data_IF_299543715549
#
_entry.id   IF_299543715549
#
_cell.length_a   1.000
_cell.length_b   1.000
_cell.length_c   1.000
_cell.angle_alpha   90.00
_cell.angle_beta   90.00
_cell.angle_gamma   90.00
#
_symmetry.space_group_name_H-M   'P 1'
#
loop_
_entity.id
_entity.type
_entity.pdbx_description
1 polymer ?
#
# COMPACT_ATOMS: atom_id res chain seq x y z
N UNK A 1 9.27 19.05 -8.77
CA UNK A 1 9.25 17.73 -8.39
C UNK A 1 8.44 16.57 -9.60
N UNK A 2 9.22 15.87 -10.91
CA UNK A 2 8.14 14.93 -11.38
C UNK A 2 7.92 13.43 -10.73
N UNK A 3 7.14 13.08 -11.47
CA UNK A 3 6.24 11.95 -11.04
C UNK A 3 7.75 10.51 -10.99
N UNK A 4 8.57 10.52 -11.87
CA UNK A 4 9.62 10.01 -11.63
C UNK A 4 10.29 10.09 -10.24
N UNK A 5 10.37 11.46 -10.09
CA UNK A 5 11.21 11.90 -8.89
C UNK A 5 10.77 10.93 -7.49
N UNK A 6 9.24 11.43 -7.66
CA UNK A 6 8.36 10.69 -6.61
C UNK A 6 8.57 9.36 -6.07
N UNK A 7 8.79 8.75 -7.14
CA UNK A 7 8.59 7.11 -7.40
C UNK A 7 10.50 7.00 -6.58
N UNK A 8 11.13 7.35 -7.04
CA UNK A 8 12.90 7.48 -6.69
C UNK A 8 12.81 7.67 -4.93
N UNK A 9 11.49 8.24 -4.26
CA UNK A 9 11.69 9.25 -3.13
C UNK A 9 10.69 7.78 -2.80
N UNK A 10 9.70 7.35 -2.94
CA UNK A 10 9.40 6.46 -2.38
C UNK A 10 9.46 4.91 -2.17
N UNK A 11 10.39 4.87 -3.06
CA UNK A 11 10.56 3.29 -3.50
C UNK A 11 9.27 2.58 -4.33
N UNK A 12 9.02 3.36 -5.38
CA UNK A 12 7.95 2.83 -6.22
C UNK A 12 8.90 2.36 -7.49
N UNK A 13 8.19 1.37 -8.03
CA UNK A 13 8.42 1.23 -9.69
C UNK A 13 7.75 2.31 -10.55
N UNK A 14 8.13 3.07 -10.98
CA UNK A 14 7.53 4.40 -12.05
C UNK A 14 7.61 3.13 -13.52
N UNK A 15 8.54 2.65 -13.73
CA UNK A 15 8.19 1.51 -15.39
C UNK A 15 7.08 0.70 -15.07
N UNK A 16 6.45 -0.21 -14.11
CA UNK A 16 5.72 -1.09 -13.82
C UNK A 16 4.02 0.06 -13.58
N UNK A 17 4.10 1.32 -12.78
CA UNK A 17 3.49 1.84 -12.99
C UNK A 17 2.81 2.52 -14.42
N UNK A 18 3.42 3.12 -15.37
CA UNK A 18 3.62 3.39 -16.69
C UNK A 18 2.71 2.31 -17.48
N UNK A 19 3.64 1.29 -17.10
CA UNK A 19 2.74 -0.21 -17.73
C UNK A 19 1.13 -0.54 -17.55
N UNK A 20 1.09 -0.15 -16.35
CA UNK A 20 -0.65 0.13 -15.89
C UNK A 20 -1.37 1.10 -16.56
N UNK A 21 -0.82 1.98 -15.87
CA UNK A 21 -2.00 3.43 -16.12
C UNK A 21 -1.47 4.59 -17.50
N UNK A 22 -0.67 3.82 -17.87
CA UNK A 22 -0.43 3.93 -19.32
C UNK A 22 0.17 5.46 -19.27
N UNK A 23 0.16 6.75 -18.67
CA UNK A 23 0.61 8.24 -18.69
C UNK A 23 0.48 8.91 -17.25
N UNK A 24 1.74 9.70 -17.10
CA UNK A 24 2.02 10.22 -16.05
C UNK A 24 0.67 10.97 -15.42
N UNK A 25 -0.57 11.55 -16.14
CA UNK A 25 -1.86 12.51 -15.89
C UNK A 25 -2.06 11.52 -14.58
N UNK A 26 -2.58 10.11 -15.25
CA UNK A 26 -3.29 9.17 -14.66
C UNK A 26 -2.52 8.39 -13.71
N UNK A 27 -1.18 8.49 -13.49
CA UNK A 27 -0.34 8.44 -12.18
C UNK A 27 -0.70 9.25 -11.34
N UNK A 28 -0.40 10.32 -11.78
CA UNK A 28 -0.44 11.56 -10.81
C UNK A 28 -1.75 11.48 -9.88
N UNK A 29 -2.92 11.06 -10.65
CA UNK A 29 -4.13 11.34 -10.41
C UNK A 29 -4.29 10.65 -9.22
N UNK A 30 -4.20 9.19 -9.51
CA UNK A 30 -4.71 8.29 -8.36
C UNK A 30 -3.33 8.06 -7.76
N UNK A 31 -1.79 8.60 -7.57
CA UNK A 31 -1.12 8.93 -6.41
C UNK A 31 -1.65 9.98 -5.19
N UNK A 32 -2.21 11.08 -5.82
CA UNK A 32 -2.92 12.18 -4.78
C UNK A 32 -4.65 11.75 -4.46
N UNK A 33 -5.00 10.56 -4.74
CA UNK A 33 -6.24 10.18 -4.52
C UNK A 33 -5.81 9.05 -3.41
N UNK A 34 -4.75 8.52 -3.05
CA UNK A 34 -4.21 7.48 -2.35
C UNK A 34 -4.31 8.12 -1.07
N UNK A 35 -3.29 9.24 -1.44
CA UNK A 35 -2.95 10.01 0.59
C UNK A 35 -4.29 10.36 0.87
N UNK A 36 -5.97 10.28 0.00
CA UNK A 36 -6.80 11.15 0.57
C UNK A 36 -8.12 10.25 1.02
N UNK A 37 -7.50 8.54 0.73
CA UNK A 37 -8.22 7.45 0.65
C UNK A 37 -8.63 6.80 1.66
N UNK A 38 -9.01 5.97 2.49
CA UNK A 38 -9.75 5.60 3.63
C UNK A 38 -8.93 4.09 3.96
N UNK A 39 -7.94 3.58 2.67
CA UNK A 39 -7.78 2.01 2.60
C UNK A 39 -6.58 1.69 3.88
N UNK A 40 -5.37 2.70 4.09
CA UNK A 40 -4.73 2.56 5.32
C UNK A 40 -5.34 2.36 6.71
N UNK A 41 -6.46 3.06 6.40
CA UNK A 41 -6.98 3.60 8.12
C UNK A 41 -7.89 1.81 7.98
N UNK A 42 -8.63 1.95 7.25
CA UNK A 42 -9.60 0.40 7.63
C UNK A 42 -8.66 -1.08 7.78
N UNK A 43 -7.40 -1.08 7.25
CA UNK A 43 -6.53 -2.02 7.37
C UNK A 43 -5.69 -1.75 8.84
N UNK A 44 -5.81 -0.52 9.44
CA UNK A 44 -5.06 -0.16 11.11
C UNK A 44 -6.65 -0.68 11.73
N UNK A 45 -7.62 -0.53 11.55
CA UNK A 45 -9.02 -0.79 12.40
C UNK A 45 -8.73 -2.04 12.17
N UNK A 46 -8.70 -3.13 11.17
CA UNK A 46 -8.50 -4.66 11.71
C UNK A 46 -7.52 -4.73 11.63
N UNK A 47 -6.25 -4.10 12.21
CA UNK A 47 -4.83 -4.42 12.83
C UNK A 47 -5.16 -4.18 14.14
N UNK A 48 -6.58 -3.34 14.66
CA UNK A 48 -7.19 -2.92 15.87
C UNK A 48 -7.62 -4.54 16.79
N UNK A 49 -8.17 -5.12 16.00
CA UNK A 49 -9.54 -6.06 16.21
C UNK A 49 -8.39 -7.19 16.27
N UNK A 50 -7.80 -7.46 15.24
CA UNK A 50 -7.18 -8.62 14.43
C UNK A 50 -8.33 -9.54 14.10
N UNK A 51 -9.03 -9.12 13.70
CA UNK A 51 -10.24 -10.14 12.92
C UNK A 51 -9.89 -10.61 11.60
N UNK A 52 -9.46 -11.96 11.55
CA UNK A 52 -9.21 -12.26 10.08
C UNK A 52 -9.75 -11.86 9.16
N UNK A 53 -10.92 -11.78 9.25
CA UNK A 53 -11.71 -11.65 7.66
C UNK A 53 -11.50 -10.39 7.42
N UNK A 54 -11.48 -9.20 8.22
CA UNK A 54 -11.53 -7.58 7.77
C UNK A 54 -9.83 -7.67 7.68
N UNK A 55 -8.85 -8.05 8.34
CA UNK A 55 -7.39 -8.40 7.65
C UNK A 55 -7.38 -8.61 6.06
N UNK A 56 -8.09 -9.83 5.76
CA UNK A 56 -8.04 -10.53 4.80
C UNK A 56 -8.59 -9.13 3.65
N UNK A 57 -9.59 -8.62 4.11
CA UNK A 57 -10.52 -7.84 3.43
C UNK A 57 -9.75 -6.93 3.05
N UNK A 58 -9.67 -5.54 4.03
CA UNK A 58 -8.49 -4.85 3.92
C UNK A 58 -7.25 -4.49 3.42
N UNK A 59 -6.23 -5.64 3.57
CA UNK A 59 -5.39 -6.15 2.73
C UNK A 59 -5.20 -6.27 1.77
N UNK A 60 -6.27 -7.22 1.06
CA UNK A 60 -6.50 -7.17 -0.45
C UNK A 60 -6.69 -6.40 -1.24
N UNK A 61 -7.80 -5.06 -0.25
CA UNK A 61 -8.00 -4.08 -1.26
C UNK A 61 -6.81 -3.23 -1.29
N UNK A 62 -6.25 -3.03 -0.41
CA UNK A 62 -4.87 -2.04 -0.22
C UNK A 62 -3.72 -2.85 -1.21
N UNK A 63 -3.58 -4.07 -1.58
CA UNK A 63 -2.52 -4.41 -2.33
C UNK A 63 -3.15 -4.04 -3.55
N UNK A 64 -4.09 -4.55 -4.16
CA UNK A 64 -4.49 -4.21 -5.35
C UNK A 64 -4.58 -2.70 -6.44
N UNK A 65 -4.56 -1.58 -5.02
CA UNK A 65 -4.48 -0.35 -5.40
C UNK A 65 -3.27 0.07 -5.50
N UNK A 66 -1.86 -0.59 -4.53
CA UNK A 66 -0.64 -0.29 -4.66
C UNK A 66 -0.05 -1.19 -5.47
N UNK A 67 -0.36 -2.21 -6.31
CA UNK A 67 -0.16 -3.32 -7.18
C UNK A 67 -0.15 -2.09 -8.67
N UNK A 68 -1.36 -1.75 -8.83
CA UNK A 68 -1.80 -0.62 -9.70
C UNK A 68 -0.95 0.51 -10.11
N UNK A 69 -0.50 0.72 -9.09
CA UNK A 69 0.23 1.99 -8.73
C UNK A 69 1.60 1.99 -8.94
N UNK A 70 2.13 0.79 -9.30
CA UNK A 70 3.32 -0.04 -8.98
C UNK A 70 4.81 0.62 -7.54
N UNK A 71 3.89 0.07 -6.83
CA UNK A 71 4.08 0.63 -5.22
C UNK A 71 4.99 -0.99 -4.96
N UNK A 72 5.31 -1.81 -5.76
CA UNK A 72 6.06 -2.61 -5.18
C UNK A 72 6.49 -3.08 -3.97
N UNK A 73 7.18 -2.41 -3.58
CA UNK A 73 7.52 -2.63 -1.62
C UNK A 73 6.19 -2.90 -1.10
N UNK A 74 5.05 -1.80 -1.15
CA UNK A 74 4.14 -1.53 -0.24
C UNK A 74 3.37 -2.69 -0.96
N UNK A 75 2.96 -3.12 -1.56
CA UNK A 75 2.28 -3.98 -2.35
C UNK A 75 2.86 -5.78 -1.88
N UNK A 76 3.89 -5.86 -2.18
CA UNK A 76 4.85 -7.08 -1.42
C UNK A 76 4.23 -7.24 -0.09
N UNK A 77 4.82 -6.11 0.94
CA UNK A 77 4.03 -6.22 2.45
C UNK A 77 2.98 -6.35 2.97
N UNK A 78 2.11 -5.55 1.88
CA UNK A 78 0.75 -5.81 1.80
C UNK A 78 0.28 -7.24 1.62
N UNK A 79 1.22 -8.12 0.89
CA UNK A 79 0.52 -9.13 -0.02
C UNK A 79 0.81 -10.97 1.50
N UNK A 80 1.86 -9.81 1.84
CA UNK A 80 1.90 -11.36 2.78
C UNK A 80 0.85 -10.95 4.30
N UNK A 81 0.04 -9.76 4.71
CA UNK A 81 -0.81 -10.16 5.58
C UNK A 81 -2.07 -10.85 4.74
N UNK A 82 -2.21 -10.25 2.99
CA UNK A 82 -3.44 -11.00 2.79
C UNK A 82 -3.25 -12.45 2.40
N UNK A 83 -2.48 -12.69 2.27
CA UNK A 83 -1.94 -14.29 2.23
C UNK A 83 -1.97 -15.27 3.36
N UNK A 84 -1.83 -14.46 4.50
CA UNK A 84 -2.06 -15.09 5.87
C UNK A 84 -3.22 -15.01 6.36
N UNK A 85 -3.88 -14.53 5.88
CA UNK A 85 -5.23 -14.28 5.92
C UNK A 85 -6.32 -14.80 5.10
N UNK A 86 -6.12 -15.51 3.86
CA UNK A 86 -6.81 -16.01 2.95
C UNK A 86 -7.46 -16.87 3.19
N UNK A 87 -9.00 -17.01 2.92
CA UNK A 87 -9.59 -18.26 3.85
C UNK A 87 -9.23 -19.52 3.47
N UNK A 88 -8.90 -20.59 3.76
CA UNK A 88 -8.70 -21.70 3.39
C UNK A 88 -7.28 -21.94 3.23
N UNK A 89 -6.31 -21.02 3.14
CA UNK A 89 -4.87 -21.04 3.08
C UNK A 89 -3.99 -22.19 4.53
N UNK A 90 -4.89 -21.76 5.26
CA UNK A 90 -4.29 -21.95 6.95
C UNK A 90 -3.09 -20.59 7.16
N UNK A 91 -3.52 -20.60 8.43
CA UNK A 91 -2.49 -19.90 9.74
C UNK A 91 -0.96 -19.97 9.83
N UNK A 92 -0.11 -19.32 8.92
CA UNK A 92 1.38 -19.87 9.43
C UNK A 92 2.41 -18.96 10.17
N UNK A 93 1.63 -17.53 10.75
CA UNK A 93 2.36 -16.77 11.36
C UNK A 93 1.53 -16.47 12.69
N UNK A 94 2.41 -16.25 13.61
CA UNK A 94 1.75 -16.25 14.94
C UNK A 94 1.36 -14.64 14.84
N UNK A 95 0.22 -14.49 16.03
CA UNK A 95 -0.27 -12.78 16.35
C UNK A 95 0.73 -11.85 15.99
N UNK A 96 2.09 -12.26 16.59
CA UNK A 96 2.91 -10.93 17.43
C UNK A 96 3.89 -10.88 15.82
N UNK A 97 4.04 -11.91 15.38
CA UNK A 97 4.74 -12.14 13.90
C UNK A 97 3.87 -11.11 12.55
N UNK A 98 2.25 -11.40 12.74
CA UNK A 98 1.42 -10.73 12.17
C UNK A 98 1.72 -8.92 12.84
N UNK A 99 2.10 -8.42 13.61
CA UNK A 99 1.73 -6.83 14.07
C UNK A 99 2.94 -6.76 13.65
N UNK A 100 4.13 -7.30 13.62
CA UNK A 100 5.54 -6.87 12.93
C UNK A 100 5.04 -6.44 11.53
N UNK A 101 4.59 -7.09 10.91
CA UNK A 101 4.20 -7.42 9.53
C UNK A 101 3.17 -6.02 8.97
N UNK A 102 2.40 -5.53 10.17
CA UNK A 102 1.51 -4.70 10.18
C UNK A 102 1.98 -3.56 10.19
N UNK A 103 3.14 -3.12 11.64
CA UNK A 103 4.13 -2.02 12.02
C UNK A 103 4.85 -2.35 10.37
N UNK A 104 5.48 -2.43 9.81
CA UNK A 104 6.25 -2.49 8.73
C UNK A 104 5.45 -1.91 7.42
N UNK A 105 3.99 -1.96 6.84
CA UNK A 105 3.09 -1.99 6.17
C UNK A 105 2.76 -0.41 6.64
N UNK A 106 2.53 -0.05 7.89
CA UNK A 106 2.16 1.20 8.29
C UNK A 106 3.32 2.47 7.88
N UNK A 107 4.57 1.99 8.63
CA UNK A 107 5.43 2.57 8.39
C UNK A 107 5.86 3.01 6.37
N UNK A 108 5.80 1.66 5.68
CA UNK A 108 5.83 1.93 4.26
C UNK A 108 4.81 3.38 3.80
N UNK A 109 4.02 2.87 4.10
CA UNK A 109 2.80 3.53 3.86
C UNK A 109 2.86 5.08 4.46
N UNK A 110 3.51 5.60 5.19
CA UNK A 110 3.55 6.76 5.86
C UNK A 110 4.95 7.58 5.25
N UNK A 111 5.92 6.78 4.77
CA UNK A 111 6.76 7.15 3.87
C UNK A 111 6.15 7.66 2.40
N UNK A 112 5.69 6.68 2.09
CA UNK A 112 4.89 6.84 0.77
C UNK A 112 4.08 8.11 0.90
N UNK A 113 3.13 7.88 1.68
CA UNK A 113 1.90 9.08 1.90
C UNK A 113 3.06 10.88 1.90
N UNK A 114 3.94 10.92 2.73
CA UNK A 114 4.52 11.99 2.87
C UNK A 114 5.84 12.65 1.68
N UNK A 115 5.55 10.97 0.72
CA UNK A 115 6.77 11.66 -0.39
C UNK A 115 5.35 12.39 -1.43
N UNK A 116 4.39 11.64 -1.73
CA UNK A 116 3.00 12.09 -2.61
C UNK A 116 2.70 13.54 -1.96
N UNK A 117 2.88 13.75 -0.50
CA UNK A 117 2.48 15.07 0.17
C UNK A 117 3.66 16.02 -0.86
N UNK A 118 4.35 15.77 -0.12
CA UNK A 118 5.72 17.17 -0.59
C UNK A 118 5.96 17.07 -2.81
N UNK A 119 5.63 15.97 -3.09
CA UNK A 119 5.12 16.31 -4.75
C UNK A 119 3.50 17.40 -5.09
N UNK A 120 2.62 16.90 -4.11
CA UNK A 120 1.81 18.07 -3.88
C UNK A 120 1.44 19.15 -4.22
N UNK A 121 2.73 19.77 -3.00
CA UNK A 121 2.71 20.33 -2.64
C UNK A 121 3.85 21.35 -3.78
N UNK A 122 4.04 20.87 -4.54
CA UNK A 122 5.05 21.39 -5.52
C UNK A 122 4.62 21.70 -6.68
N UNK A 123 3.08 21.26 -6.77
CA UNK A 123 2.02 21.29 -8.02
C UNK A 123 1.74 23.14 -8.23
#
# INVERSE_FOLDING_TARGET
MTIQEVYEKIGGNYDHAVQIMRMDKMISKYLLKLTDSDICDKLREAAGSMDPAALFESAHAMKGVCANLGLDDLAAAVSEVTEEFRPGSGRKLSDDEVKIRLDEIFAKFETTKAGIEEYKASL
#
